data_IF_738609860449
#
_entry.id   IF_738609860449
#
_cell.length_a   1.000
_cell.length_b   1.000
_cell.length_c   1.000
_cell.angle_alpha   90.00
_cell.angle_beta   90.00
_cell.angle_gamma   90.00
#
_symmetry.space_group_name_H-M   'P 1'
#
loop_
_entity.id
_entity.type
_entity.pdbx_description
1 polymer ?
#
# COMPACT_ATOMS: atom_id res chain seq x y z
N UNK A 1 29.01 -8.71 -13.76
CA UNK A 1 28.62 -9.34 -12.77
C UNK A 1 27.39 -8.70 -12.66
N UNK A 2 26.06 -9.33 -13.15
CA UNK A 2 25.55 -8.64 -13.03
C UNK A 2 24.33 -9.52 -11.56
N UNK A 3 24.68 -9.21 -10.83
CA UNK A 3 24.21 -10.50 -9.63
C UNK A 3 22.87 -9.06 -8.75
N UNK A 4 21.86 -9.24 -10.26
CA UNK A 4 20.59 -8.00 -9.70
C UNK A 4 19.38 -9.22 -9.44
N UNK A 5 19.57 -10.19 -8.72
CA UNK A 5 18.48 -11.48 -8.13
C UNK A 5 16.80 -11.12 -8.53
N UNK A 6 17.01 -11.92 -8.66
CA UNK A 6 14.99 -12.51 -9.54
C UNK A 6 14.62 -12.04 -8.13
N UNK A 7 14.11 -11.15 -8.14
CA UNK A 7 12.82 -11.40 -6.88
C UNK A 7 11.35 -10.78 -7.78
N UNK A 8 11.33 -10.81 -8.58
CA UNK A 8 10.16 -10.12 -9.60
C UNK A 8 9.24 -11.31 -9.19
N UNK A 9 8.67 -10.83 -8.08
CA UNK A 9 6.92 -11.14 -8.76
C UNK A 9 6.65 -10.10 -9.67
N UNK A 10 5.49 -10.42 -11.04
CA UNK A 10 5.25 -9.14 -11.67
C UNK A 10 4.57 -8.43 -10.65
N UNK A 11 5.62 -6.88 -10.56
CA UNK A 11 4.56 -6.17 -9.90
C UNK A 11 3.51 -5.46 -10.85
N UNK A 12 2.36 -5.75 -10.80
CA UNK A 12 1.43 -5.05 -11.70
C UNK A 12 1.38 -3.61 -11.83
N UNK A 13 1.97 -2.65 -12.35
CA UNK A 13 2.48 -0.87 -12.18
C UNK A 13 0.29 -0.71 -12.20
N UNK A 14 -0.39 -1.19 -12.84
CA UNK A 14 -1.61 -0.64 -13.40
C UNK A 14 -2.62 -0.92 -12.36
N UNK A 15 -2.56 -2.26 -11.83
CA UNK A 15 -3.63 -2.66 -10.41
C UNK A 15 -2.74 -1.57 -9.52
N UNK A 16 -1.64 -1.60 -9.47
CA UNK A 16 -0.96 -0.83 -8.43
C UNK A 16 -1.89 0.98 -8.41
N UNK A 17 -1.70 1.25 -9.63
CA UNK A 17 -2.60 2.81 -9.66
C UNK A 17 -3.84 2.67 -9.11
N UNK A 18 -4.47 1.54 -9.90
CA UNK A 18 -5.92 1.57 -9.48
C UNK A 18 -6.32 0.99 -8.05
N UNK A 19 -5.31 0.29 -7.39
CA UNK A 19 -5.49 0.13 -5.56
C UNK A 19 -5.10 1.34 -5.03
N UNK A 20 -3.63 1.77 -5.36
CA UNK A 20 -3.99 3.72 -4.80
C UNK A 20 -4.61 4.57 -4.83
N UNK A 21 -5.45 4.42 -5.86
CA UNK A 21 -6.57 5.19 -5.99
C UNK A 21 -8.21 4.65 -5.49
N UNK A 22 -8.33 3.67 -5.19
CA UNK A 22 -9.24 3.06 -4.21
C UNK A 22 -8.57 3.19 -2.77
N UNK A 23 -7.51 2.82 -1.82
CA UNK A 23 -7.13 3.64 -0.63
C UNK A 23 -7.45 4.68 -0.94
N UNK A 24 -7.24 5.63 -1.67
CA UNK A 24 -6.86 7.60 -1.30
C UNK A 24 -8.73 7.72 -1.11
N UNK A 25 -9.42 6.76 -2.20
CA UNK A 25 -10.84 7.02 -1.87
C UNK A 25 -11.80 6.40 -0.66
N UNK A 26 -11.05 5.44 -0.02
CA UNK A 26 -11.17 4.54 1.67
C UNK A 26 -10.77 5.31 2.26
N UNK A 27 -10.05 6.35 2.21
CA UNK A 27 -9.50 6.82 3.20
C UNK A 27 -10.05 8.17 3.21
N UNK A 28 -8.58 9.47 2.70
CA UNK A 28 -8.55 10.83 2.43
C UNK A 28 -9.67 11.15 1.86
N UNK A 29 -10.57 10.48 0.68
CA UNK A 29 -11.57 11.32 0.25
C UNK A 29 -13.38 11.06 1.20
N UNK A 30 -13.03 10.73 2.39
CA UNK A 30 -13.99 10.76 3.11
C UNK A 30 -13.96 11.08 4.43
N UNK A 31 -15.40 10.77 4.99
CA UNK A 31 -14.81 11.42 6.69
C UNK A 31 -14.66 10.44 7.53
N UNK A 32 -13.94 9.27 7.90
CA UNK A 32 -13.58 8.39 8.45
C UNK A 32 -13.15 7.24 6.82
N UNK A 33 -12.77 6.02 7.08
CA UNK A 33 -12.11 4.80 6.56
C UNK A 33 -12.39 3.82 6.42
N UNK A 34 -12.34 3.48 4.90
CA UNK A 34 -12.57 2.22 4.88
C UNK A 34 -11.66 0.88 5.38
N UNK A 35 -11.59 0.27 6.60
CA UNK A 35 -10.59 -0.41 6.74
C UNK A 35 -10.47 -1.80 6.26
N UNK A 36 -12.00 -2.26 6.20
CA UNK A 36 -12.32 -3.33 5.48
C UNK A 36 -11.28 -3.18 3.65
N UNK A 37 -11.25 -2.17 3.20
CA UNK A 37 -10.62 -2.29 2.00
C UNK A 37 -9.12 -2.21 1.85
N UNK A 38 -8.57 -1.28 3.53
CA UNK A 38 -7.51 -1.39 3.46
C UNK A 38 -6.78 -2.81 3.87
N UNK A 39 -7.50 -3.66 4.55
CA UNK A 39 -7.53 -4.64 4.97
C UNK A 39 -7.34 -6.20 4.12
N UNK A 40 -8.37 -5.48 2.87
CA UNK A 40 -8.59 -6.55 1.79
C UNK A 40 -7.11 -6.31 0.37
N UNK A 41 -7.07 -5.30 0.32
CA UNK A 41 -5.74 -4.93 -0.95
C UNK A 41 -4.44 -5.38 0.18
N UNK A 42 -4.39 -5.28 1.32
CA UNK A 42 -2.93 -5.53 2.40
C UNK A 42 -2.88 -7.07 2.69
N UNK A 43 -3.87 -7.75 2.22
CA UNK A 43 -4.05 -9.14 2.53
C UNK A 43 -3.81 -9.93 1.31
N UNK A 44 -4.70 -9.44 0.14
CA UNK A 44 -4.69 -10.05 -0.69
C UNK A 44 -3.26 -9.77 -1.86
N UNK A 45 -2.79 -8.44 -2.02
CA UNK A 45 -1.55 -8.11 -2.45
C UNK A 45 0.15 -8.77 -1.28
N UNK A 46 1.03 -8.92 -2.85
CA UNK A 46 2.49 -9.60 -1.85
C UNK A 46 2.75 -8.09 -1.75
N UNK A 47 3.90 -8.18 -0.77
CA UNK A 47 5.04 -7.18 -0.52
C UNK A 47 5.60 -6.47 -1.40
N UNK A 48 6.00 -6.39 -2.22
CA UNK A 48 6.35 -6.13 -3.68
C UNK A 48 5.30 -4.84 -4.20
N UNK A 49 3.91 -5.58 -4.54
CA UNK A 49 2.83 -5.11 -5.08
C UNK A 49 2.67 -3.78 -4.09
N UNK A 50 2.27 -4.01 -2.37
CA UNK A 50 2.13 -3.00 -1.87
C UNK A 50 2.87 -1.72 -1.88
N UNK A 51 4.63 -1.94 -1.86
CA UNK A 51 5.71 -1.02 -2.08
C UNK A 51 4.93 -0.30 -3.06
N UNK A 52 5.09 -0.88 -4.33
CA UNK A 52 4.69 -0.10 -5.80
C UNK A 52 3.50 0.61 -5.72
N UNK A 53 2.50 0.33 -4.78
CA UNK A 53 1.18 1.00 -4.65
C UNK A 53 1.56 2.11 -3.69
N UNK A 54 2.29 2.22 -2.58
CA UNK A 54 3.00 3.46 -2.08
C UNK A 54 3.26 4.21 -2.69
N UNK A 55 4.46 3.63 -3.75
CA UNK A 55 5.02 4.76 -4.63
C UNK A 55 3.98 5.18 -5.24
N UNK A 56 3.34 4.69 -5.96
CA UNK A 56 2.08 5.49 -6.89
C UNK A 56 1.34 6.34 -6.00
N UNK A 57 0.80 6.07 -5.05
CA UNK A 57 0.05 6.53 -3.81
C UNK A 57 1.15 8.40 -3.54
N UNK A 58 2.23 8.07 -2.89
CA UNK A 58 2.98 8.70 -2.68
C UNK A 58 3.15 10.12 -4.16
N UNK A 59 3.20 9.47 -5.18
CA UNK A 59 3.41 10.53 -5.97
C UNK A 59 2.48 10.99 -6.83
N UNK A 60 1.26 10.21 -6.52
CA UNK A 60 0.13 10.84 -7.27
C UNK A 60 -1.02 11.73 -6.42
N UNK A 61 -0.78 11.54 -5.20
CA UNK A 61 -1.36 12.35 -4.05
C UNK A 61 -0.80 13.12 -3.20
N UNK A 62 0.42 12.96 -2.89
CA UNK A 62 1.63 14.01 -2.31
C UNK A 62 1.60 12.96 -0.70
N UNK A 63 0.84 12.08 -0.53
CA UNK A 63 0.67 11.34 1.22
C UNK A 63 1.40 10.16 0.99
N UNK A 64 1.62 10.17 2.17
CA UNK A 64 2.03 8.63 2.52
C UNK A 64 1.11 7.60 2.77
N UNK A 65 1.31 6.22 1.90
CA UNK A 65 -0.07 5.08 2.12
C UNK A 65 0.45 4.80 3.24
N UNK A 66 1.74 4.30 4.23
CA UNK A 66 1.99 3.83 5.24
C UNK A 66 1.72 4.50 6.33
N UNK A 67 1.60 6.09 5.81
CA UNK A 67 0.98 6.74 7.25
C UNK A 67 -0.85 6.81 7.37
N UNK A 68 -1.34 6.37 5.94
CA UNK A 68 -2.62 6.67 6.10
C UNK A 68 -3.00 4.77 6.47
N UNK A 69 -3.15 3.89 6.53
CA UNK A 69 -2.80 2.57 6.70
C UNK A 69 -2.15 2.49 8.56
N UNK A 70 -1.64 3.41 8.86
CA UNK A 70 -1.68 3.58 10.37
C UNK A 70 -2.24 4.35 11.18
N UNK A 71 -2.55 5.39 10.65
CA UNK A 71 -4.09 6.20 11.02
C UNK A 71 -4.71 5.22 11.53
N UNK A 72 -5.38 4.08 10.20
CA UNK A 72 -6.82 3.54 10.33
C UNK A 72 -6.70 2.27 10.79
N UNK A 73 -5.43 1.88 10.29
CA UNK A 73 -5.24 -0.08 11.27
C UNK A 73 -4.58 0.65 12.87
N UNK A 74 -5.10 1.41 13.69
CA UNK A 74 -4.81 1.51 14.70
C UNK A 74 -4.77 0.01 16.06
N UNK A 75 -3.29 -0.67 16.22
CA UNK A 75 -3.35 -1.37 17.21
C UNK A 75 -2.33 -2.77 16.78
N UNK A 76 -3.25 -3.39 15.44
CA UNK A 76 -2.57 -4.81 15.28
C UNK A 76 -1.96 -5.09 14.06
N UNK A 77 -2.58 -4.59 13.13
CA UNK A 77 -1.40 -4.35 11.60
C UNK A 77 -0.48 -3.10 11.24
N UNK A 78 -0.25 -2.15 12.41
CA UNK A 78 0.54 -1.26 12.37
C UNK A 78 2.42 -2.02 12.51
N UNK A 79 1.92 -3.22 13.53
CA UNK A 79 3.39 -3.98 13.69
C UNK A 79 3.84 -4.62 12.02
N UNK A 80 3.15 -5.08 11.99
CA UNK A 80 3.34 -6.36 10.86
C UNK A 80 3.67 -5.41 9.48
N UNK A 81 2.98 -4.29 8.78
CA UNK A 81 3.29 -3.48 8.01
C UNK A 81 4.64 -2.22 8.16
N UNK A 82 4.83 -1.96 9.43
CA UNK A 82 6.38 -1.29 9.62
C UNK A 82 6.99 -1.85 9.31
N UNK A 83 7.33 -3.76 9.63
CA UNK A 83 8.50 -4.14 9.10
C UNK A 83 8.40 -4.42 7.41
N UNK A 84 7.84 -4.18 7.12
CA UNK A 84 7.96 -3.52 5.27
C UNK A 84 8.89 -2.89 4.84
N UNK A 85 8.67 -1.49 5.44
CA UNK A 85 9.51 -0.47 5.12
C UNK A 85 10.73 -0.03 5.41
N UNK A 86 11.36 -1.11 6.39
CA UNK A 86 13.15 -1.53 6.74
C UNK A 86 13.46 -1.87 5.30
#
# INVERSE_FOLDING_TARGET
MQGCREENAPVDVARAQTDADELYAAGEKRCGTEEAVFTRILTQRSFCQIKAISECYGKKYGKSLVKAIQRETSGYYERTMVSIGE
#
